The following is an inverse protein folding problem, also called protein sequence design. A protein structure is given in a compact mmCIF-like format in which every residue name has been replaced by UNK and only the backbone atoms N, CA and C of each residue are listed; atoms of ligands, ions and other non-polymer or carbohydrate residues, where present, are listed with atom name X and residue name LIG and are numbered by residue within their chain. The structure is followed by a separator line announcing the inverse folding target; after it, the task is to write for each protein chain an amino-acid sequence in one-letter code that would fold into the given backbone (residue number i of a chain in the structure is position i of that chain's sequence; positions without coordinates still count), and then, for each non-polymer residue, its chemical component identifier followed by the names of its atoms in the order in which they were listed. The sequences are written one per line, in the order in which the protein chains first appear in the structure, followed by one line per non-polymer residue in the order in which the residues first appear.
data_IF_332274840374
#
_entry.id   IF_332274840374
#
_cell.length_a   1.000
_cell.length_b   1.000
_cell.length_c   1.000
_cell.angle_alpha   90.00
_cell.angle_beta   90.00
_cell.angle_gamma   90.00
#
_symmetry.space_group_name_H-M   'P 1'
#
loop_
_entity.id
_entity.type
_entity.pdbx_description
1 polymer ?
#
# COMPACT_ATOMS: atom_id res chain seq x y z
N UNK A 1 -3.49 14.47 -27.16
CA UNK A 1 -3.72 15.93 -26.03
C UNK A 1 -3.74 16.85 -27.40
N UNK A 2 -2.76 17.18 -28.40
CA UNK A 2 -2.73 18.55 -29.06
C UNK A 2 -3.55 17.83 -30.45
N UNK A 3 -3.84 16.51 -30.65
CA UNK A 3 -5.12 16.25 -31.96
C UNK A 3 -6.47 16.61 -31.15
N UNK A 4 -6.64 15.89 -29.84
CA UNK A 4 -8.15 16.43 -29.01
C UNK A 4 -8.60 18.01 -29.14
N UNK A 5 -7.24 19.03 -29.05
CA UNK A 5 -7.65 19.95 -28.71
C UNK A 5 -8.00 20.89 -30.34
N UNK A 6 -7.13 20.54 -31.43
CA UNK A 6 -7.10 20.95 -32.59
C UNK A 6 -8.61 20.65 -33.46
N UNK A 7 -9.08 19.06 -32.89
CA UNK A 7 -10.38 18.62 -33.86
C UNK A 7 -11.40 19.62 -32.49
N UNK A 8 -11.06 19.87 -31.24
CA UNK A 8 -12.52 20.65 -30.48
C UNK A 8 -12.53 22.01 -31.37
N UNK A 9 -11.51 22.65 -30.99
CA UNK A 9 -11.60 23.94 -31.98
C UNK A 9 -12.45 23.81 -33.13
N UNK A 10 -12.14 23.06 -34.32
CA UNK A 10 -12.69 22.43 -35.08
C UNK A 10 -14.04 22.19 -35.32
N UNK A 11 -14.45 21.43 -34.25
CA UNK A 11 -16.07 21.26 -34.25
C UNK A 11 -16.53 22.24 -33.09
N UNK A 12 -16.02 23.43 -32.57
CA UNK A 12 -16.49 24.44 -31.41
C UNK A 12 -16.79 25.46 -33.44
N UNK A 13 -16.14 25.32 -34.57
CA UNK A 13 -16.54 26.27 -35.68
C UNK A 13 -17.15 25.53 -36.77
N UNK A 14 -17.78 24.26 -36.64
CA UNK A 14 -18.07 23.73 -38.08
C UNK A 14 -19.96 23.53 -36.92
N UNK A 15 -20.90 23.41 -37.82
CA UNK A 15 -21.93 22.81 -37.53
C UNK A 15 -21.89 21.41 -36.82
N UNK A 16 -22.63 21.16 -35.46
CA UNK A 16 -22.49 19.98 -34.48
C UNK A 16 -23.14 18.61 -35.34
N UNK A 17 -21.96 17.92 -36.01
CA UNK A 17 -21.67 16.73 -35.94
C UNK A 17 -21.71 15.56 -35.02
N UNK A 18 -22.47 14.95 -34.86
CA UNK A 18 -22.19 13.73 -33.50
C UNK A 18 -21.29 12.59 -34.50
N UNK A 19 -21.00 12.58 -35.15
CA UNK A 19 -20.12 11.45 -35.79
C UNK A 19 -18.42 11.64 -35.09
N UNK A 20 -18.39 12.89 -35.76
CA UNK A 20 -16.63 13.11 -35.18
C UNK A 20 -16.75 13.02 -33.39
N UNK A 21 -18.07 13.80 -33.07
CA UNK A 21 -17.44 13.18 -30.99
C UNK A 21 -17.63 12.21 -30.94
N UNK A 22 -17.97 11.33 -31.60
CA UNK A 22 -17.91 9.62 -31.16
C UNK A 22 -16.70 9.50 -31.57
N UNK A 23 -16.20 9.53 -32.57
CA UNK A 23 -14.87 8.95 -32.63
C UNK A 23 -13.88 9.61 -31.80
N UNK A 24 -13.55 11.10 -31.49
CA UNK A 24 -13.13 11.56 -30.58
C UNK A 24 -12.91 10.45 -29.32
N UNK A 25 -14.28 10.34 -28.68
CA UNK A 25 -14.34 9.54 -27.09
C UNK A 25 -14.03 8.13 -27.36
N UNK A 26 -14.23 7.29 -28.70
CA UNK A 26 -13.91 6.16 -29.16
C UNK A 26 -11.83 6.17 -29.28
N UNK A 27 -11.26 7.11 -29.51
CA UNK A 27 -9.78 7.27 -29.38
C UNK A 27 -9.40 7.45 -28.13
N UNK A 28 -10.19 8.30 -27.31
CA UNK A 28 -10.07 8.34 -25.56
C UNK A 28 -10.21 6.86 -25.43
N UNK A 29 -11.04 6.00 -25.55
CA UNK A 29 -11.31 4.39 -25.09
C UNK A 29 -10.20 3.77 -25.45
N UNK A 30 -10.01 3.83 -27.10
CA UNK A 30 -8.71 3.08 -27.17
C UNK A 30 -7.32 3.57 -26.65
N UNK A 31 -7.37 4.57 -26.46
CA UNK A 31 -5.94 5.18 -25.78
C UNK A 31 -5.94 4.53 -24.14
N UNK A 32 -6.88 4.81 -23.75
CA UNK A 32 -7.25 4.05 -22.49
C UNK A 32 -6.89 2.65 -22.05
N UNK A 33 -7.52 1.73 -23.21
CA UNK A 33 -7.39 0.27 -22.95
C UNK A 33 -5.78 0.28 -23.52
N UNK A 34 -5.01 0.83 -24.36
CA UNK A 34 -3.74 0.74 -24.53
C UNK A 34 -2.79 0.84 -23.16
N UNK A 35 -3.16 2.06 -22.38
CA UNK A 35 -2.72 2.05 -21.28
C UNK A 35 -2.79 1.08 -20.06
N UNK A 36 -4.03 0.36 -19.96
CA UNK A 36 -4.32 -0.61 -19.08
C UNK A 36 -3.58 -2.05 -19.52
N UNK A 37 -3.21 -2.07 -20.71
CA UNK A 37 -2.43 -2.95 -21.09
C UNK A 37 -1.28 -3.18 -21.32
N UNK A 38 -0.66 -1.78 -20.48
CA UNK A 38 0.79 -1.46 -20.32
C UNK A 38 0.85 -1.84 -19.16
N UNK A 39 0.17 -1.54 -18.10
CA UNK A 39 -0.03 -1.45 -16.80
C UNK A 39 -0.15 -2.97 -16.13
N UNK A 40 -0.45 -3.94 -17.24
CA UNK A 40 -0.96 -5.03 -16.71
C UNK A 40 0.46 -5.80 -17.11
N UNK A 41 1.20 -5.63 -18.31
CA UNK A 41 2.31 -6.00 -19.04
C UNK A 41 3.43 -5.98 -17.76
N UNK A 42 3.16 -4.82 -16.97
CA UNK A 42 4.28 -4.54 -16.09
C UNK A 42 4.49 -4.93 -14.75
N UNK A 43 3.03 -5.45 -14.58
CA UNK A 43 2.43 -5.91 -13.46
C UNK A 43 2.20 -7.69 -13.20
N UNK A 44 2.71 -8.18 -14.48
CA UNK A 44 2.93 -9.16 -14.89
C UNK A 44 4.01 -10.08 -14.88
N UNK A 45 3.92 -11.11 -13.72
CA UNK A 45 5.03 -12.31 -13.31
C UNK A 45 4.91 -13.60 -13.87
N UNK A 46 5.95 -14.43 -14.27
CA UNK A 46 5.94 -15.80 -14.19
C UNK A 46 5.88 -16.56 -12.65
N UNK A 47 4.51 -17.35 -12.50
CA UNK A 47 4.42 -17.84 -11.03
C UNK A 47 4.21 -19.01 -11.76
N UNK A 48 4.94 -20.42 -10.79
CA UNK A 48 4.93 -21.52 -11.68
C UNK A 48 3.57 -22.31 -10.49
N UNK A 49 3.03 -21.47 -9.49
CA UNK A 49 1.57 -22.07 -9.22
C UNK A 49 0.29 -21.42 -9.55
N UNK A 50 0.47 -20.75 -11.04
CA UNK A 50 -0.61 -20.54 -11.28
C UNK A 50 -0.83 -21.34 -12.94
N UNK A 51 -2.32 -21.39 -12.77
CA UNK A 51 -2.77 -22.13 -14.01
C UNK A 51 -2.19 -21.24 -14.73
N UNK A 52 -1.88 -21.54 -16.13
CA UNK A 52 -0.74 -20.59 -17.14
C UNK A 52 0.04 -19.69 -17.06
N UNK A 53 0.97 -20.18 -15.98
CA UNK A 53 2.21 -19.87 -15.37
C UNK A 53 2.48 -18.16 -15.63
N UNK A 54 1.62 -17.53 -15.38
CA UNK A 54 1.46 -16.17 -15.94
C UNK A 54 0.23 -15.33 -14.55
N UNK A 55 0.77 -15.02 -13.88
CA UNK A 55 0.34 -14.46 -12.61
C UNK A 55 0.24 -13.04 -12.34
N UNK A 56 -0.33 -11.94 -12.05
CA UNK A 56 -0.06 -10.70 -11.39
C UNK A 56 0.70 -10.48 -10.21
N UNK A 57 1.98 -9.27 -10.06
CA UNK A 57 2.48 -9.41 -8.51
C UNK A 57 1.57 -9.00 -8.10
N UNK A 58 1.99 -9.34 -6.27
CA UNK A 58 0.49 -9.00 -5.53
C UNK A 58 0.19 -8.31 -4.88
N UNK A 59 1.27 -6.93 -5.14
CA UNK A 59 0.32 -5.70 -5.33
C UNK A 59 -0.79 -5.35 -6.10
N UNK A 60 -0.66 -5.67 -7.32
CA UNK A 60 -1.36 -5.90 -8.37
C UNK A 60 -2.90 -6.29 -8.25
N UNK A 61 -2.20 -7.52 -7.70
CA UNK A 61 -3.82 -8.47 -7.60
C UNK A 61 -4.62 -7.75 -6.22
N UNK A 62 -3.57 -7.31 -5.41
CA UNK A 62 -4.51 -6.30 -4.35
C UNK A 62 -5.15 -5.29 -4.69
N UNK A 63 -4.64 -4.82 -5.57
CA UNK A 63 -5.00 -3.49 -6.01
C UNK A 63 -6.35 -3.56 -6.65
N UNK A 64 -6.58 -4.81 -7.62
CA UNK A 64 -7.96 -5.33 -8.06
C UNK A 64 -9.03 -5.92 -6.91
N UNK A 65 -8.38 -6.53 -5.93
CA UNK A 65 -9.80 -7.04 -5.06
C UNK A 65 -10.21 -5.39 -4.29
N UNK A 66 -11.57 -5.90 -3.97
CA UNK A 66 -12.50 -5.17 -4.18
C UNK A 66 -12.52 -4.54 -2.57
N UNK A 67 -12.41 -5.15 -1.31
CA UNK A 67 -12.26 -4.66 -0.13
C UNK A 67 -10.85 -3.87 0.26
N UNK A 68 -9.70 -4.56 0.18
CA UNK A 68 -8.78 -3.60 -0.09
C UNK A 68 -8.58 -1.99 -1.12
N UNK A 69 -9.06 -2.21 -2.43
CA UNK A 69 -9.52 -1.03 -2.98
C UNK A 69 -10.20 -0.36 -2.39
N UNK A 70 -11.42 -0.69 -1.62
CA UNK A 70 -12.49 0.19 -1.02
C UNK A 70 -11.74 1.22 -0.16
N UNK A 71 -11.21 0.45 1.20
CA UNK A 71 -10.59 1.36 2.20
C UNK A 71 -9.60 1.58 1.15
N UNK A 72 -8.52 1.92 0.35
CA UNK A 72 -7.22 2.35 -0.16
C UNK A 72 -7.46 3.36 -1.25
N UNK A 73 -9.40 3.30 -1.78
CA UNK A 73 -9.69 5.01 -1.82
C UNK A 73 -10.49 5.83 -0.77
N UNK A 74 -10.86 5.01 -0.08
CA UNK A 74 -11.20 6.32 1.42
C UNK A 74 -10.37 6.53 1.76
N UNK A 75 -9.24 6.38 1.93
CA UNK A 75 -7.61 6.52 2.36
C UNK A 75 -7.20 7.80 1.70
N UNK A 76 -7.72 7.87 0.21
CA UNK A 76 -7.42 8.67 -0.59
C UNK A 76 -8.11 9.67 -0.74
N UNK A 77 -9.53 9.84 -0.13
CA UNK A 77 -10.31 10.81 -0.86
C UNK A 77 -10.67 11.71 0.76
N UNK A 78 -10.14 10.45 1.87
CA UNK A 78 -10.94 11.06 3.00
C UNK A 78 -9.96 12.21 3.89
N UNK A 79 -10.77 13.18 4.71
CA UNK A 79 -10.29 13.71 5.76
C UNK A 79 -10.24 13.22 7.22
N UNK A 80 -9.75 13.79 7.73
CA UNK A 80 -8.65 13.24 8.95
C UNK A 80 -9.66 12.63 10.36
N UNK A 81 -10.73 12.40 10.41
CA UNK A 81 -11.81 12.49 11.16
C UNK A 81 -12.07 10.46 11.02
N UNK A 82 -12.29 10.06 9.58
CA UNK A 82 -12.21 8.82 9.73
C UNK A 82 -11.06 8.02 9.72
N UNK A 83 -9.64 8.70 9.50
CA UNK A 83 -8.31 7.97 8.88
C UNK A 83 -7.94 6.94 9.49
N UNK A 84 -7.86 6.48 10.85
CA UNK A 84 -7.56 5.79 11.62
C UNK A 84 -8.15 4.47 11.95
N UNK A 85 -9.43 4.41 11.76
CA UNK A 85 -10.21 3.49 11.39
C UNK A 85 -9.42 2.62 10.18
N UNK A 86 -10.04 3.61 9.13
CA UNK A 86 -9.46 2.89 8.00
C UNK A 86 -8.18 2.58 7.76
N UNK A 87 -7.32 2.90 8.93
CA UNK A 87 -5.85 2.58 8.45
C UNK A 87 -5.87 1.50 9.27
N UNK A 88 -6.25 1.25 10.38
CA UNK A 88 -6.75 -0.11 11.00
C UNK A 88 -6.76 -1.24 10.03
N UNK A 89 -8.05 -0.80 9.25
CA UNK A 89 -8.60 -1.95 8.55
C UNK A 89 -7.55 -2.31 6.84
N UNK A 90 -6.92 -1.54 7.15
CA UNK A 90 -5.95 -1.96 5.70
C UNK A 90 -5.23 -2.65 6.28
N UNK A 91 -4.46 -2.24 7.47
CA UNK A 91 -3.25 -3.32 7.79
C UNK A 91 -4.02 -4.58 8.07
N UNK A 92 -4.97 -4.86 8.36
CA UNK A 92 -5.58 -6.08 9.29
C UNK A 92 -6.00 -6.92 7.90
N UNK A 93 -6.18 -6.22 6.72
CA UNK A 93 -6.73 -7.27 5.39
C UNK A 93 -5.55 -7.00 4.71
N UNK A 94 -4.41 -6.95 4.71
CA UNK A 94 -2.75 -6.85 4.67
C UNK A 94 -2.24 -8.19 5.19
N UNK A 95 -2.21 -7.65 6.08
CA UNK A 95 -1.99 -8.74 7.25
C UNK A 95 -2.33 -10.07 6.87
N UNK A 96 -3.85 -10.03 6.88
CA UNK A 96 -4.22 -11.48 6.86
C UNK A 96 -4.11 -12.35 5.38
N UNK A 97 -3.94 -11.38 4.37
CA UNK A 97 -4.40 -11.51 3.18
C UNK A 97 -2.62 -12.36 2.94
N UNK A 98 -1.73 -11.73 3.61
CA UNK A 98 0.16 -12.46 3.52
C UNK A 98 -0.12 -13.32 4.56
N UNK A 99 -0.67 -13.64 5.67
CA UNK A 99 -0.74 -14.54 6.26
C UNK A 99 -1.13 -15.55 5.25
N UNK A 100 -2.60 -15.59 4.75
CA UNK A 100 -3.16 -17.19 4.28
C UNK A 100 -1.97 -17.17 2.79
N UNK A 101 -1.54 -16.23 2.24
CA UNK A 101 -0.55 -16.95 1.10
C UNK A 101 0.73 -15.48 1.20
N UNK A 102 1.53 -16.71 1.78
CA UNK A 102 2.86 -15.87 1.89
C UNK A 102 3.82 -15.87 0.53
N UNK A 103 4.07 -14.35 1.33
CA UNK A 103 4.68 -13.87 0.28
C UNK A 103 6.20 -14.30 -0.37
N UNK A 104 6.68 -14.05 -2.00
CA UNK A 104 7.82 -14.91 -2.30
C UNK A 104 8.60 -13.32 -2.56
N UNK A 105 9.78 -13.35 -2.84
CA UNK A 105 10.64 -12.21 -3.58
C UNK A 105 10.41 -11.88 -4.80
N UNK A 106 10.03 -12.85 -5.46
CA UNK A 106 9.33 -12.69 -7.09
C UNK A 106 7.70 -11.71 -7.45
N UNK A 107 7.08 -12.09 -6.35
CA UNK A 107 5.39 -11.43 -6.10
C UNK A 107 5.92 -9.98 -5.75
N UNK A 108 7.42 -9.28 -5.56
CA UNK A 108 7.41 -7.59 -5.25
C UNK A 108 7.76 -6.93 -6.12
N UNK A 109 7.76 -5.80 -6.66
CA UNK A 109 8.05 -4.77 -7.62
C UNK A 109 10.07 -4.86 -6.86
N UNK A 110 10.50 -5.57 -7.59
CA UNK A 110 12.22 -5.67 -7.14
C UNK A 110 12.48 -4.05 -8.65
N UNK A 111 12.43 -4.39 -9.34
CA UNK A 111 12.83 -3.26 -10.55
C UNK A 111 12.63 -1.61 -10.48
N UNK A 112 13.53 -0.81 -9.94
CA UNK A 112 13.16 0.39 -10.15
C UNK A 112 12.64 1.32 -11.09
N UNK A 113 12.71 0.74 -12.26
CA UNK A 113 12.11 1.47 -13.42
C UNK A 113 10.73 1.16 -13.54
N UNK A 114 9.98 0.22 -13.27
CA UNK A 114 8.21 -0.04 -12.70
C UNK A 114 7.91 0.74 -11.90
N UNK A 115 9.11 1.96 -10.81
CA UNK A 115 8.07 2.46 -9.99
C UNK A 115 8.19 3.99 -10.70
N UNK A 116 8.94 4.15 -11.14
CA UNK A 116 9.39 5.47 -12.38
C UNK A 116 7.99 5.25 -13.26
N UNK A 117 7.69 3.95 -14.45
CA UNK A 117 6.44 3.91 -14.94
C UNK A 117 5.77 4.03 -14.76
N UNK A 118 4.91 3.46 -13.09
CA UNK A 118 4.16 3.28 -12.36
C UNK A 118 3.52 5.05 -12.14
N UNK A 119 4.36 5.53 -11.67
CA UNK A 119 4.44 7.23 -11.50
C UNK A 119 4.21 7.88 -12.68
N UNK A 120 4.86 7.85 -14.25
CA UNK A 120 4.25 8.14 -15.14
C UNK A 120 3.24 8.05 -15.39
N UNK A 121 2.49 6.91 -15.47
CA UNK A 121 0.86 6.44 -16.09
C UNK A 121 0.27 7.09 -14.51
N UNK A 122 -0.15 6.94 -13.57
CA UNK A 122 -0.63 7.90 -12.60
C UNK A 122 -0.87 9.15 -13.35
N UNK A 123 0.48 10.26 -13.24
CA UNK A 123 0.49 11.54 -13.76
C UNK A 123 -0.09 11.83 -15.13
N UNK A 124 0.12 10.90 -16.22
CA UNK A 124 -0.52 10.85 -17.19
C UNK A 124 -1.90 10.52 -17.75
N UNK A 125 -2.33 9.76 -16.70
CA UNK A 125 -3.81 9.80 -16.24
C UNK A 125 -4.63 10.39 -16.03
N UNK A 126 -4.02 11.28 -14.44
CA UNK A 126 -4.48 12.41 -13.86
C UNK A 126 -4.34 13.81 -14.37
N UNK A 127 -3.33 13.80 -15.61
CA UNK A 127 -3.36 15.33 -16.00
C UNK A 127 -4.32 14.76 -17.33
N UNK A 128 -4.02 13.77 -17.98
CA UNK A 128 -5.44 13.49 -19.18
C UNK A 128 -6.57 13.69 -18.71
N UNK A 129 -7.29 13.42 -17.50
CA UNK A 129 -8.58 13.58 -16.91
C UNK A 129 -9.27 14.96 -16.66
N UNK A 130 -7.87 15.57 -15.68
CA UNK A 130 -8.32 16.83 -15.23
C UNK A 130 -8.31 17.86 -16.51
N UNK A 131 -7.66 17.06 -17.44
CA UNK A 131 -7.57 17.86 -19.20
C UNK A 131 -9.01 17.97 -19.84
N UNK A 132 -9.49 16.47 -19.97
CA UNK A 132 -10.24 16.01 -21.09
C UNK A 132 -11.65 16.45 -20.17
N UNK A 133 -11.78 16.80 -18.52
CA UNK A 133 -12.97 17.42 -17.97
C UNK A 133 -13.12 18.79 -18.32
N UNK A 134 -12.44 19.73 -18.48
CA UNK A 134 -12.24 20.63 -19.01
C UNK A 134 -12.94 21.02 -20.15
N UNK A 135 -12.75 19.97 -21.44
CA UNK A 135 -13.54 20.23 -22.92
C UNK A 135 -15.23 19.53 -22.35
N UNK A 136 -15.53 18.98 -21.44
CA UNK A 136 -17.06 18.61 -21.59
C UNK A 136 -18.09 20.16 -21.57
N UNK A 137 -18.60 19.68 -23.05
CA UNK A 137 -19.84 21.59 -22.70
C UNK A 137 -21.46 20.42 -23.37
N UNK A 138 -22.51 20.45 -22.98
CA UNK A 138 -23.51 19.79 -23.15
C UNK A 138 -24.20 20.94 -24.41
N UNK A 139 -24.68 20.71 -25.40
CA UNK A 139 -25.26 21.52 -26.45
C UNK A 139 -26.45 21.18 -26.33
N UNK A 140 -27.85 21.80 -26.60
CA UNK A 140 -29.16 21.53 -26.90
C UNK A 140 -29.23 21.26 -28.19
N UNK A 141 -28.59 21.78 -28.77
CA UNK A 141 -28.92 21.61 -30.21
C UNK A 141 -28.73 19.99 -30.62
N UNK A 142 -29.24 19.16 -31.05
CA UNK A 142 -29.60 17.87 -31.29
C UNK A 142 -29.74 17.78 -33.13
N UNK A 143 -28.48 18.37 -34.08
CA UNK A 143 -27.94 17.70 -35.59
C UNK A 143 -27.36 16.51 -35.40
N UNK A 144 -28.13 15.40 -35.99
CA UNK A 144 -27.64 13.93 -35.83
C UNK A 144 -27.15 13.58 -37.22
N UNK A 145 -26.42 13.75 -37.28
CA UNK A 145 -25.74 13.70 -38.83
C UNK A 145 -26.44 12.01 -39.76
N UNK A 146 -26.32 11.24 -38.53
CA UNK A 146 -26.75 9.48 -38.24
C UNK A 146 -27.62 9.04 -38.96
N UNK A 147 -28.90 9.91 -38.99
CA UNK A 147 -29.93 9.72 -39.65
C UNK A 147 -30.04 10.52 -40.51
N UNK A 148 -30.17 9.58 -41.64
CA UNK A 148 -30.50 9.76 -43.25
C UNK A 148 -32.16 10.32 -42.58
N UNK A 149 -32.57 11.12 -42.66
CA UNK A 149 -34.13 11.95 -42.20
C UNK A 149 -33.91 12.94 -43.83
N UNK A 150 -34.33 12.37 -44.91
CA UNK A 150 -35.02 13.18 -46.15
C UNK A 150 -35.98 14.10 -45.39
N UNK A 151 -35.73 15.57 -45.09
CA UNK A 151 -36.30 16.23 -45.68
C UNK A 151 -36.05 17.92 -45.77
N UNK A 152 -36.25 18.21 -46.63
CA UNK A 152 -35.99 20.09 -46.76
C UNK A 152 -34.80 20.98 -46.80
N UNK A 153 -34.36 21.15 -47.58
CA UNK A 153 -33.46 22.43 -48.50
C UNK A 153 -33.22 23.59 -47.25
N UNK A 154 -32.49 23.68 -46.27
CA UNK A 154 -31.91 24.86 -46.39
C UNK A 154 -31.05 25.33 -47.28
N UNK A 155 -30.62 26.80 -47.79
CA UNK A 155 -29.59 27.08 -48.64
C UNK A 155 -28.39 26.43 -48.38
N UNK A 156 -27.75 25.47 -48.86
CA UNK A 156 -25.98 25.15 -48.74
C UNK A 156 -25.24 26.63 -49.17
N UNK A 157 -25.11 26.64 -47.53
CA UNK A 157 -23.43 27.61 -47.40
C UNK A 157 -22.31 26.34 -47.66
N UNK A 158 -21.96 26.53 -48.46
CA UNK A 158 -20.83 25.76 -49.39
C UNK A 158 -19.50 26.49 -48.29
N UNK A 159 -19.96 25.23 -47.25
CA UNK A 159 -18.45 24.57 -46.28
C UNK A 159 -16.99 25.13 -47.05
N UNK A 160 -16.20 25.64 -47.08
CA UNK A 160 -15.58 25.58 -47.52
C UNK A 160 -14.20 25.16 -45.99
N UNK A 161 -13.55 24.47 -46.00
CA UNK A 161 -12.55 23.61 -44.60
C UNK A 161 -11.48 24.74 -44.46
N UNK A 162 -10.84 25.72 -45.30
CA UNK A 162 -10.11 27.06 -45.00
C UNK A 162 -10.70 27.86 -44.44
N UNK A 163 -12.10 28.07 -44.83
CA UNK A 163 -12.86 29.24 -43.78
C UNK A 163 -13.16 29.00 -42.22
N UNK A 164 -13.50 27.42 -41.85
CA UNK A 164 -13.68 27.09 -40.88
C UNK A 164 -12.25 26.89 -39.87
N UNK A 165 -10.90 26.63 -40.57
CA UNK A 165 -9.92 26.54 -40.06
C UNK A 165 -8.80 27.67 -39.42
N UNK A 166 -9.43 29.07 -39.81
CA UNK A 166 -9.33 30.42 -39.77
C UNK A 166 -9.56 30.57 -38.29
N UNK A 167 -8.87 30.84 -36.96
CA UNK A 167 -8.84 30.99 -36.14
C UNK A 167 -9.69 32.84 -35.88
N UNK A 168 -10.60 33.06 -35.68
CA UNK A 168 -11.27 34.42 -35.78
C UNK A 168 -10.36 35.36 -34.73
N UNK A 169 -10.11 36.25 -34.75
CA UNK A 169 -9.31 37.37 -33.78
C UNK A 169 -10.43 37.27 -32.26
N UNK A 170 -9.96 36.90 -31.62
CA UNK A 170 -10.71 36.71 -30.11
C UNK A 170 -11.14 35.16 -29.54
N UNK A 171 -10.56 34.17 -30.49
CA UNK A 171 -11.04 32.97 -30.44
C UNK A 171 -10.17 32.44 -29.31
N UNK A 172 -9.07 33.16 -29.33
CA UNK A 172 -8.00 32.37 -28.23
C UNK A 172 -8.09 32.66 -26.58
N UNK A 173 -8.97 33.41 -26.51
CA UNK A 173 -9.84 33.85 -25.53
C UNK A 173 -10.72 32.58 -24.72
N UNK A 174 -11.25 31.93 -25.70
CA UNK A 174 -12.93 31.59 -25.48
C UNK A 174 -11.89 29.76 -25.27
N UNK A 175 -12.83 29.62 -23.44
CA UNK A 175 -12.29 28.18 -22.94
C UNK A 175 -12.86 27.43 -24.24
N UNK A 176 -11.64 26.05 -24.75
CA UNK A 176 -12.04 25.25 -25.27
C UNK A 176 -12.94 24.31 -24.78
N UNK A 177 -14.06 24.00 -25.79
CA UNK A 177 -15.33 23.01 -25.90
C UNK A 177 -14.89 21.88 -26.84
N UNK A 178 -15.76 20.82 -26.61
CA UNK A 178 -16.54 19.99 -26.83
C UNK A 178 -17.92 19.54 -26.90
N UNK A 179 -18.99 19.97 -28.35
CA UNK A 179 -20.27 19.79 -28.29
C UNK A 179 -20.74 18.96 -27.72
N UNK A 180 -21.45 18.14 -27.11
CA UNK A 180 -21.67 16.86 -26.95
C UNK A 180 -23.36 16.59 -26.80
N UNK A 181 -24.57 15.91 -26.96
CA UNK A 181 -25.68 15.45 -26.87
C UNK A 181 -25.07 14.76 -25.26
N UNK A 182 -26.98 14.61 -24.86
CA UNK A 182 -27.06 13.86 -23.70
C UNK A 182 -26.69 12.27 -23.82
N UNK A 183 -26.59 11.68 -24.79
CA UNK A 183 -25.99 10.35 -24.77
C UNK A 183 -24.44 10.10 -25.04
N UNK A 184 -23.88 11.09 -25.87
CA UNK A 184 -22.37 10.81 -25.87
C UNK A 184 -21.64 11.70 -24.58
N UNK A 185 -22.62 12.13 -23.79
CA UNK A 185 -21.79 12.52 -22.47
C UNK A 185 -21.60 11.68 -21.99
N UNK A 186 -22.59 10.75 -21.61
CA UNK A 186 -22.68 9.71 -20.62
C UNK A 186 -20.92 8.52 -21.24
N UNK A 187 -20.94 8.44 -22.96
CA UNK A 187 -19.78 7.74 -23.05
C UNK A 187 -18.28 8.31 -22.60
N UNK A 188 -18.80 9.53 -22.74
CA UNK A 188 -16.93 10.93 -22.28
C UNK A 188 -16.86 10.38 -20.57
N UNK A 189 -18.11 10.99 -19.98
CA UNK A 189 -17.88 10.79 -18.24
C UNK A 189 -17.38 9.46 -17.88
N UNK A 190 -17.70 8.59 -18.57
CA UNK A 190 -17.68 7.16 -18.14
C UNK A 190 -16.27 7.06 -18.85
N UNK A 191 -15.38 7.27 -19.71
CA UNK A 191 -14.21 7.14 -20.13
C UNK A 191 -13.33 8.04 -19.07
N UNK A 192 -14.01 9.32 -18.91
CA UNK A 192 -13.08 10.08 -17.76
C UNK A 192 -12.77 9.22 -16.71
N UNK A 193 -14.17 8.82 -16.14
CA UNK A 193 -14.17 7.87 -14.91
C UNK A 193 -12.71 6.43 -15.05
N UNK A 194 -12.99 5.98 -16.54
CA UNK A 194 -12.04 4.98 -16.71
C UNK A 194 -10.58 5.12 -16.14
N UNK A 195 -10.24 6.32 -16.82
CA UNK A 195 -9.11 6.92 -17.14
C UNK A 195 -8.90 7.69 -15.23
N UNK A 196 -9.39 8.27 -14.44
CA UNK A 196 -9.40 8.62 -12.81
C UNK A 196 -9.01 6.89 -12.51
N UNK A 197 -9.81 5.70 -12.35
CA UNK A 197 -9.67 4.79 -12.25
C UNK A 197 -8.39 3.62 -12.37
N UNK A 198 -7.45 4.34 -13.49
CA UNK A 198 -6.13 3.85 -13.65
C UNK A 198 -5.37 4.49 -13.29
N UNK A 199 -5.56 6.19 -13.15
CA UNK A 199 -4.93 6.91 -12.31
C UNK A 199 -4.47 6.11 -10.98
N UNK A 200 -5.61 5.81 -10.34
CA UNK A 200 -6.16 5.65 -8.88
C UNK A 200 -5.27 4.07 -8.69
N UNK A 201 -5.38 2.86 -9.74
CA UNK A 201 -4.75 1.86 -9.50
C UNK A 201 -3.55 2.04 -9.73
N UNK A 202 -2.90 2.91 -10.34
CA UNK A 202 -1.53 2.94 -10.76
C UNK A 202 -0.57 3.66 -9.43
N UNK A 203 -1.17 4.29 -8.39
CA UNK A 203 -0.48 4.97 -7.29
C UNK A 203 -0.79 4.09 -6.20
N UNK A 204 -2.12 3.16 -6.48
CA UNK A 204 -2.40 2.60 -5.06
C UNK A 204 -1.79 1.12 -5.25
N UNK A 205 -1.52 1.05 -6.35
CA UNK A 205 -0.41 -0.41 -6.70
C UNK A 205 0.94 0.05 -5.82
N UNK A 206 1.64 1.39 -5.95
CA UNK A 206 2.55 1.64 -5.55
C UNK A 206 2.43 1.68 -4.23
N UNK A 207 1.36 2.47 -3.33
CA UNK A 207 0.80 2.19 -2.42
C UNK A 207 0.93 0.42 -1.39
N UNK A 208 0.59 -0.07 -2.43
CA UNK A 208 0.53 -1.64 -2.04
C UNK A 208 2.07 -2.11 -2.03
N UNK A 209 2.58 -2.10 -2.98
CA UNK A 209 4.04 -2.25 -3.02
C UNK A 209 5.34 -2.16 -2.01
N UNK A 210 5.10 -0.88 -1.83
CA UNK A 210 5.99 -0.34 0.02
C UNK A 210 5.49 -1.79 1.23
N UNK A 211 3.80 -1.90 1.16
CA UNK A 211 3.59 -2.43 2.04
C UNK A 211 4.05 -3.84 2.33
N UNK A 212 3.41 -4.30 0.91
CA UNK A 212 3.38 -5.83 0.52
C UNK A 212 5.37 -6.41 1.15
N UNK A 213 6.44 -5.36 -0.01
CA UNK A 213 7.43 -5.92 0.44
C UNK A 213 8.01 -5.25 1.98
N UNK A 214 7.48 -4.49 2.58
CA UNK A 214 7.93 -4.48 4.00
C UNK A 214 7.57 -5.77 4.57
N UNK A 215 6.22 -6.31 4.53
CA UNK A 215 5.73 -7.75 4.93
C UNK A 215 6.96 -8.52 5.08
N UNK A 216 6.93 -8.85 3.10
CA UNK A 216 7.94 -9.87 3.24
C UNK A 216 8.95 -9.86 4.02
N UNK A 217 9.76 -8.34 4.09
CA UNK A 217 11.04 -8.54 4.21
C UNK A 217 11.11 -8.44 5.79
N UNK A 218 10.30 -8.28 6.61
CA UNK A 218 10.22 -8.63 8.00
C UNK A 218 9.69 -10.12 8.32
N UNK A 219 9.18 -10.54 7.86
CA UNK A 219 8.85 -12.45 7.60
C UNK A 219 9.95 -13.11 7.07
N UNK A 220 10.56 -12.39 6.72
CA UNK A 220 11.91 -13.15 5.64
C UNK A 220 13.18 -13.10 7.17
N UNK A 221 13.15 -11.58 7.30
CA UNK A 221 14.20 -11.78 8.96
C UNK A 221 14.03 -12.39 10.11
N UNK A 222 12.24 -12.14 10.55
CA UNK A 222 11.90 -13.65 11.60
C UNK A 222 12.09 -14.54 11.73
N UNK A 223 11.82 -15.41 9.86
CA UNK A 223 11.88 -16.72 9.93
C UNK A 223 13.61 -16.72 9.29
N UNK A 224 14.20 -16.15 9.46
CA UNK A 224 15.88 -16.66 9.71
C UNK A 224 16.15 -17.27 8.82
N UNK A 225 17.66 -18.12 8.90
CA UNK A 225 17.98 -19.43 7.94
C UNK A 225 16.77 -20.50 7.34
N UNK A 226 15.80 -20.87 8.21
CA UNK A 226 14.96 -21.54 7.69
C UNK A 226 14.44 -21.12 6.49
N UNK A 227 14.53 -20.31 5.49
CA UNK A 227 13.66 -19.56 4.46
C UNK A 227 13.77 -20.44 3.20
N UNK A 228 13.14 -21.59 3.29
CA UNK A 228 12.82 -22.27 2.13
C UNK A 228 13.88 -22.83 1.22
N UNK A 229 15.19 -22.92 1.72
CA UNK A 229 15.96 -23.62 0.54
C UNK A 229 15.55 -25.15 0.82
N UNK A 230 15.47 -26.20 -0.48
CA UNK A 230 16.01 -27.02 0.10
C UNK A 230 16.59 -27.55 1.11
N UNK A 231 16.84 -28.02 2.14
CA UNK A 231 18.14 -28.44 3.04
C UNK A 231 18.29 -30.19 2.08
N UNK A 232 19.03 -29.98 1.08
CA UNK A 232 19.53 -30.95 0.49
C UNK A 232 19.88 -32.19 1.95
N UNK A 233 19.74 -33.31 1.94
CA UNK A 233 19.45 -34.21 2.89
C UNK A 233 21.45 -34.58 2.78
N UNK A 234 22.44 -33.38 3.22
CA UNK A 234 23.46 -33.66 3.40
C UNK A 234 23.69 -34.70 4.98
N UNK A 235 23.56 -36.07 4.66
CA UNK A 235 23.61 -36.97 5.78
C UNK A 235 24.84 -37.10 7.04
N UNK A 236 25.21 -35.79 6.60
CA UNK A 236 26.71 -35.63 7.98
C UNK A 236 26.64 -34.76 8.82
N UNK A 237 25.76 -34.04 9.05
CA UNK A 237 25.35 -33.27 9.67
C UNK A 237 24.38 -33.22 11.22
N UNK A 238 25.09 -34.00 12.29
CA UNK A 238 24.14 -34.25 13.49
C UNK A 238 24.24 -32.53 13.72
N UNK A 239 22.24 -32.56 13.84
CA UNK A 239 22.09 -32.18 15.27
C UNK A 239 22.28 -31.20 15.51
N UNK A 240 22.23 -29.88 14.97
CA UNK A 240 22.31 -28.71 15.49
C UNK A 240 20.76 -28.07 14.57
N UNK A 241 20.12 -27.90 15.32
CA UNK A 241 19.41 -26.77 15.41
C UNK A 241 19.48 -25.59 15.55
N UNK A 242 19.91 -24.54 14.36
CA UNK A 242 20.95 -23.25 14.75
C UNK A 242 19.75 -22.29 14.62
N UNK A 243 18.71 -21.92 15.60
CA UNK A 243 18.21 -21.23 15.76
C UNK A 243 18.41 -19.92 15.47
N UNK A 244 18.04 -18.72 14.62
CA UNK A 244 18.76 -17.70 14.37
C UNK A 244 18.41 -16.66 15.46
N UNK A 245 18.06 -16.52 16.38
CA UNK A 245 17.70 -15.84 17.32
C UNK A 245 18.28 -16.56 19.40
N UNK A 246 19.01 -17.28 18.78
CA UNK A 246 19.57 -18.34 19.82
C UNK A 246 20.97 -17.45 19.73
N UNK A 247 21.44 -16.46 20.13
CA UNK A 247 22.89 -15.91 19.85
C UNK A 247 23.72 -16.11 21.30
N UNK A 248 25.11 -17.04 21.30
CA UNK A 248 25.77 -16.40 22.45
C UNK A 248 26.33 -15.06 22.83
N UNK A 249 26.63 -14.75 22.13
CA UNK A 249 27.09 -13.31 22.26
C UNK A 249 26.73 -11.92 21.87
N UNK A 250 26.42 -11.40 22.70
CA UNK A 250 25.88 -9.70 22.97
C UNK A 250 25.63 -9.09 21.16
N UNK A 251 24.63 -9.16 20.71
CA UNK A 251 24.29 -8.01 19.30
C UNK A 251 24.86 -6.77 19.73
N UNK A 252 25.92 -6.24 18.46
CA UNK A 252 26.39 -5.10 17.99
C UNK A 252 25.74 -4.07 17.22
N UNK A 253 24.50 -4.71 16.55
CA UNK A 253 23.84 -4.18 15.36
C UNK A 253 22.71 -4.33 14.97
N UNK A 254 22.14 -4.13 13.70
CA UNK A 254 20.84 -4.79 13.59
C UNK A 254 21.00 -6.17 12.69
N UNK A 255 19.91 -7.01 12.41
CA UNK A 255 20.11 -7.97 10.96
C UNK A 255 20.47 -7.28 10.11
N UNK A 256 21.35 -8.02 8.94
CA UNK A 256 21.17 -7.77 7.56
C UNK A 256 19.99 -7.49 6.74
N UNK A 257 19.38 -8.31 6.85
CA UNK A 257 18.08 -8.31 6.39
C UNK A 257 17.14 -6.85 6.68
N UNK A 258 16.70 -6.19 7.84
CA UNK A 258 16.54 -5.56 8.50
C UNK A 258 17.51 -4.47 7.81
N UNK A 259 18.83 -4.42 7.77
CA UNK A 259 19.64 -3.05 7.10
C UNK A 259 18.89 -2.91 5.74
N UNK A 260 18.72 -4.52 4.78
CA UNK A 260 18.15 -4.38 3.48
C UNK A 260 17.10 -3.93 3.42
N UNK A 261 16.16 -3.96 4.13
CA UNK A 261 14.66 -3.51 4.39
C UNK A 261 15.47 -1.79 4.60
N UNK A 262 15.45 -1.34 5.24
CA UNK A 262 15.94 0.23 5.75
C UNK A 262 16.98 0.39 4.35
N UNK A 263 17.49 -0.01 3.60
CA UNK A 263 18.06 0.37 2.50
C UNK A 263 17.01 0.77 1.27
N UNK A 264 16.33 -0.06 0.98
CA UNK A 264 15.35 -0.40 0.10
C UNK A 264 13.83 0.37 0.26
N UNK A 265 13.58 0.59 1.74
CA UNK A 265 13.13 1.85 2.03
C UNK A 265 13.24 3.34 1.48
N UNK A 266 14.56 3.61 1.74
CA UNK A 266 15.32 4.90 1.53
C UNK A 266 15.14 5.38 -0.12
N UNK A 267 15.69 3.87 -1.05
CA UNK A 267 15.98 4.20 -2.10
C UNK A 267 14.84 4.17 -2.70
N UNK A 268 13.62 3.67 -2.09
CA UNK A 268 11.89 4.00 -2.61
C UNK A 268 11.40 5.08 -2.31
N UNK A 269 11.58 5.97 -1.27
CA UNK A 269 11.42 6.80 -1.07
C UNK A 269 12.10 8.46 -1.88
N UNK A 270 13.36 7.99 -2.26
CA UNK A 270 13.85 9.06 -2.89
C UNK A 270 13.42 8.49 -4.49
N UNK A 271 13.05 7.54 -4.90
CA UNK A 271 12.73 7.85 -6.34
C UNK A 271 11.13 8.13 -6.08
N UNK A 272 10.14 7.75 -5.15
CA UNK A 272 9.00 8.30 -5.47
C UNK A 272 8.88 10.21 -5.15
N UNK A 273 9.93 10.57 -4.78
CA UNK A 273 10.00 11.98 -4.47
C UNK A 273 10.01 12.70 -5.81
N UNK A 274 11.16 11.78 -6.73
CA UNK A 274 11.30 12.14 -8.19
C UNK A 274 10.30 12.25 -8.96
N UNK A 275 9.16 11.58 -8.97
CA UNK A 275 8.37 11.80 -10.26
C UNK A 275 6.97 12.20 -9.29
N UNK A 276 6.73 12.25 -8.13
CA UNK A 276 5.45 12.23 -7.44
C UNK A 276 5.69 13.30 -6.40
N UNK A 277 4.35 13.84 -6.63
CA UNK A 277 3.85 15.35 -5.84
C UNK A 277 4.06 14.99 -3.94
N UNK A 278 4.06 16.13 -3.18
CA UNK A 278 4.23 15.59 -2.02
C UNK A 278 2.58 15.03 -1.47
N UNK A 279 1.34 14.94 -1.99
CA UNK A 279 0.37 14.80 -1.51
C UNK A 279 0.52 12.91 -1.68
N UNK A 280 0.76 12.70 -2.62
CA UNK A 280 1.14 11.52 -3.58
C UNK A 280 1.88 10.55 -2.74
N UNK A 281 3.20 11.24 -2.42
CA UNK A 281 4.57 10.63 -1.24
C UNK A 281 3.74 10.63 0.27
N UNK A 282 2.97 11.50 0.70
CA UNK A 282 2.57 11.23 1.68
C UNK A 282 1.33 10.36 2.12
N UNK A 283 0.83 9.74 0.82
CA UNK A 283 -0.78 8.36 0.54
C UNK A 283 0.29 7.61 0.50
N UNK A 284 1.76 7.10 -0.18
CA UNK A 284 2.19 6.35 -0.03
C UNK A 284 3.24 5.69 1.17
N UNK A 285 3.33 6.67 1.99
CA UNK A 285 3.98 6.39 2.97
C UNK A 285 3.58 6.35 4.26
N UNK A 286 2.32 7.19 4.47
CA UNK A 286 1.43 7.36 5.11
C UNK A 286 1.31 5.81 5.88
N UNK A 287 1.16 5.89 7.50
CA UNK A 287 0.79 4.89 8.47
C UNK A 287 1.69 3.35 8.09
N UNK A 288 2.84 3.57 7.44
CA UNK A 288 4.06 2.70 6.99
C UNK A 288 4.71 2.05 8.36
N UNK A 289 4.85 3.24 9.35
CA UNK A 289 5.31 2.34 10.59
C UNK A 289 3.95 1.99 11.32
N UNK A 290 3.45 2.00 11.30
CA UNK A 290 2.03 1.43 11.87
C UNK A 290 2.05 0.03 11.39
N UNK A 291 2.04 -0.09 10.32
CA UNK A 291 2.07 -1.43 9.45
C UNK A 291 3.36 -2.23 9.54
N UNK A 292 4.47 -1.83 9.70
CA UNK A 292 5.48 -2.60 10.29
C UNK A 292 5.51 -3.07 12.00
N UNK A 293 4.95 -2.01 12.48
CA UNK A 293 5.26 -2.47 13.61
C UNK A 293 4.06 -3.76 13.96
N UNK A 294 2.91 -3.61 13.14
CA UNK A 294 1.69 -5.22 13.23
C UNK A 294 2.85 -5.83 12.40
N UNK A 295 3.52 -5.70 11.56
CA UNK A 295 3.97 -7.11 10.58
C UNK A 295 5.00 -8.01 11.77
N UNK A 296 5.51 -6.78 12.18
CA UNK A 296 7.14 -7.02 13.38
C UNK A 296 5.98 -8.14 14.23
N UNK A 297 4.79 -7.78 15.12
CA UNK A 297 4.62 -8.70 15.95
C UNK A 297 3.59 -9.84 15.25
N UNK A 298 3.22 -9.87 14.13
CA UNK A 298 2.24 -10.89 13.25
C UNK A 298 3.53 -12.00 13.04
N UNK A 299 4.57 -11.41 12.90
CA UNK A 299 6.02 -12.37 11.85
C UNK A 299 6.09 -13.22 13.33
N UNK A 300 6.30 -12.60 14.48
CA UNK A 300 6.86 -13.60 15.96
C UNK A 300 6.36 -14.41 15.52
N UNK A 301 5.56 -15.61 14.75
CA UNK A 301 5.29 -17.14 14.84
C UNK A 301 6.32 -17.44 13.98
N UNK A 302 7.23 -16.83 13.52
CA UNK A 302 8.23 -17.47 12.24
C UNK A 302 9.41 -17.57 13.29
N UNK A 303 9.55 -17.01 14.29
CA UNK A 303 10.81 -17.65 15.30
C UNK A 303 10.68 -19.04 15.93
N UNK A 304 11.51 -19.91 15.80
CA UNK A 304 11.26 -20.91 16.12
C UNK A 304 11.91 -21.10 17.67
N UNK A 305 12.71 -20.19 17.88
CA UNK A 305 13.28 -20.53 18.96
C UNK A 305 13.91 -18.80 19.53
N UNK A 306 14.11 -18.22 20.70
CA UNK A 306 14.40 -16.56 21.10
C UNK A 306 15.08 -16.90 22.35
N UNK A 307 16.53 -16.10 22.94
CA UNK A 307 17.01 -16.17 23.81
C UNK A 307 17.10 -14.50 23.93
N UNK A 308 17.12 -13.84 25.86
CA UNK A 308 17.43 -12.44 25.92
C UNK A 308 18.83 -11.50 24.44
N UNK A 309 19.39 -12.21 24.44
CA UNK A 309 20.22 -11.66 22.99
C UNK A 309 19.66 -11.33 21.99
N UNK A 310 19.05 -13.14 21.38
CA UNK A 310 18.33 -12.59 20.35
C UNK A 310 16.92 -12.03 20.50
N UNK A 311 16.13 -11.60 21.70
CA UNK A 311 15.44 -9.84 21.71
C UNK A 311 15.94 -8.74 21.82
N UNK A 312 17.26 -8.96 22.34
CA UNK A 312 18.04 -7.50 22.31
C UNK A 312 18.64 -7.44 20.52
N UNK A 313 18.70 -8.10 19.74
CA UNK A 313 19.40 -8.04 18.35
C UNK A 313 17.57 -7.67 17.82
N UNK A 314 16.25 -7.93 18.17
CA UNK A 314 15.04 -6.98 17.94
C UNK A 314 15.17 -6.12 18.09
N UNK A 315 15.19 -6.22 19.32
CA UNK A 315 15.00 -4.55 19.74
C UNK A 315 15.95 -3.23 18.88
N UNK A 316 17.29 -3.82 18.64
CA UNK A 316 18.42 -2.97 17.44
C UNK A 316 17.15 -2.82 16.49
N UNK A 317 17.26 -3.63 15.75
CA UNK A 317 16.20 -3.94 14.24
C UNK A 317 14.88 -3.38 14.58
N UNK A 318 14.10 -3.21 15.58
CA UNK A 318 12.69 -2.03 15.96
C UNK A 318 13.64 -0.71 15.97
N UNK A 319 14.58 -0.52 16.70
CA UNK A 319 15.05 1.32 16.51
C UNK A 319 15.84 1.49 15.09
N UNK A 320 16.77 1.02 14.46
CA UNK A 320 16.88 1.06 13.17
C UNK A 320 15.92 1.36 12.27
N UNK A 321 14.84 0.51 11.86
CA UNK A 321 13.83 0.77 11.59
C UNK A 321 12.62 1.95 11.91
N UNK A 322 12.42 2.42 12.99
CA UNK A 322 12.11 3.79 13.71
C UNK A 322 13.18 4.89 12.99
N UNK A 323 14.16 4.86 12.84
CA UNK A 323 14.84 5.49 12.92
C UNK A 323 15.10 6.10 11.62
N UNK A 324 14.91 4.81 10.62
CA UNK A 324 14.64 4.91 9.37
C UNK A 324 13.20 6.09 8.43
N UNK A 325 12.17 5.20 9.32
CA UNK A 325 10.57 5.66 9.02
C UNK A 325 10.45 6.86 9.73
N UNK A 326 11.07 7.94 10.37
CA UNK A 326 11.36 9.20 10.73
C UNK A 326 11.74 10.02 9.55
N UNK A 327 13.04 10.05 8.57
CA UNK A 327 13.15 9.89 7.98
C UNK A 327 12.23 9.58 6.83
N UNK A 328 11.95 8.64 6.38
CA UNK A 328 11.11 8.74 5.17
C UNK A 328 9.48 9.66 5.53
N UNK A 329 9.13 9.71 6.45
CA UNK A 329 7.54 10.01 6.67
C UNK A 329 8.15 11.79 7.12
N UNK A 330 8.87 12.28 8.41
CA UNK A 330 9.13 13.27 8.41
C UNK A 330 9.86 14.60 7.23
N UNK A 331 10.55 13.67 6.28
CA UNK A 331 11.05 14.56 5.42
C UNK A 331 9.84 15.71 4.52
N UNK A 332 8.27 15.61 5.10
CA UNK A 332 7.90 16.15 4.22
C UNK A 332 7.16 17.73 4.81
N UNK A 333 8.29 18.55 6.35
CA UNK A 333 8.14 20.05 5.67
C UNK A 333 9.17 20.55 5.48
N UNK A 334 8.83 21.71 4.22
CA UNK A 334 9.44 22.59 4.26
C UNK A 334 8.34 23.72 3.10
N UNK A 335 8.06 24.82 3.40
CA UNK A 335 7.48 25.76 2.51
C UNK A 335 8.87 26.69 1.72
N UNK A 336 8.26 27.01 0.81
CA UNK A 336 9.28 28.61 0.54
C UNK A 336 8.71 28.54 -1.42
N UNK A 337 7.43 29.31 -1.09
CA UNK A 337 7.78 30.33 -2.74
C UNK A 337 8.04 29.61 -4.37
N UNK A 338 6.75 29.55 -4.82
CA UNK A 338 6.38 30.17 -6.11
C UNK A 338 4.85 30.65 -6.36
N UNK A 339 4.59 31.56 -6.45
CA UNK A 339 2.98 31.73 -6.80
C UNK A 339 2.68 31.25 -7.89
N UNK A 340 1.91 30.57 -8.13
CA UNK A 340 1.26 30.34 -9.18
C UNK A 340 -0.30 29.75 -8.72
N UNK A 341 -0.97 30.48 -8.84
CA UNK A 341 -2.42 30.90 -8.92
C UNK A 341 -3.31 29.04 -9.11
N UNK A 342 -3.91 28.50 -9.01
CA UNK A 342 -5.58 28.71 -8.81
C UNK A 342 -5.94 27.34 -7.62
N UNK A 343 -6.42 27.89 -6.31
CA UNK A 343 -7.46 27.17 -5.88
C UNK A 343 -7.20 25.43 -5.52
N UNK A 344 -7.14 25.66 -3.87
CA UNK A 344 -7.43 24.59 -3.04
C UNK A 344 -6.77 23.97 -1.99
N UNK A 345 -5.49 25.59 -1.43
CA UNK A 345 -5.00 25.20 -0.15
C UNK A 345 -5.67 26.25 0.70
N UNK A 346 -6.10 25.50 2.07
CA UNK A 346 -6.53 26.24 3.32
C UNK A 346 -6.71 25.12 4.33
N UNK A 347 -6.27 23.76 4.30
CA UNK A 347 -6.45 22.49 4.69
C UNK A 347 -4.91 21.85 5.06
N UNK A 348 -3.89 22.08 4.46
CA UNK A 348 -2.46 21.45 4.18
C UNK A 348 -2.01 21.69 6.09
N UNK A 349 -2.36 22.71 6.55
CA UNK A 349 -1.90 22.86 8.08
C UNK A 349 -1.95 22.04 9.00
N UNK A 350 -3.19 21.25 8.98
CA UNK A 350 -4.03 20.78 10.23
C UNK A 350 -3.72 19.05 10.09
N UNK A 351 -3.00 19.00 9.60
CA UNK A 351 -2.40 17.96 9.69
C UNK A 351 -1.65 17.45 10.44
N UNK A 352 -1.90 16.53 11.51
CA UNK A 352 -0.87 16.15 13.09
C UNK A 352 0.54 15.59 12.25
N UNK A 353 1.24 15.78 13.22
CA UNK A 353 2.43 15.12 12.50
C UNK A 353 2.55 13.55 13.06
N UNK A 354 2.30 12.43 11.92
CA UNK A 354 2.41 11.28 11.43
C UNK A 354 3.79 10.76 13.14
N UNK A 355 3.11 10.52 14.26
CA UNK A 355 3.94 10.15 15.05
C UNK A 355 4.72 8.69 15.08
N UNK A 356 5.88 8.63 14.18
CA UNK A 356 6.63 7.24 14.03
C UNK A 356 6.87 7.05 15.53
N UNK A 357 6.58 5.61 15.74
CA UNK A 357 6.94 4.66 16.75
C UNK A 357 6.23 3.50 16.28
N UNK A 358 6.87 2.55 16.93
CA UNK A 358 6.96 1.12 16.70
C UNK A 358 6.48 0.62 18.36
N UNK A 359 5.56 1.02 18.89
CA UNK A 359 4.99 0.79 20.39
C UNK A 359 4.54 -0.86 20.26
N UNK A 360 3.68 -1.64 19.69
CA UNK A 360 3.47 -2.77 19.75
C UNK A 360 5.14 -3.65 19.92
N UNK A 361 5.50 -3.81 18.99
CA UNK A 361 7.07 -4.28 18.65
C UNK A 361 7.66 -3.89 20.10
N UNK A 362 8.23 -2.91 20.70
CA UNK A 362 8.87 -2.48 21.71
C UNK A 362 8.19 -3.32 22.77
N UNK A 363 6.63 -3.46 23.26
CA UNK A 363 5.59 -3.92 23.96
C UNK A 363 5.69 -5.50 23.98
N UNK A 364 5.69 -5.86 22.90
CA UNK A 364 6.12 -7.31 22.77
C UNK A 364 7.62 -8.02 23.09
N UNK A 365 8.70 -7.20 23.15
CA UNK A 365 10.00 -7.42 23.44
C UNK A 365 10.08 -7.32 24.76
N UNK A 366 9.70 -6.40 25.10
CA UNK A 366 10.03 -5.81 27.22
C UNK A 366 9.27 -6.94 27.77
N UNK A 367 7.74 -7.69 27.52
CA UNK A 367 7.11 -8.40 28.02
C UNK A 367 7.82 -9.84 28.01
N UNK A 368 8.30 -10.03 26.21
CA UNK A 368 9.13 -11.12 26.20
C UNK A 368 10.44 -11.05 27.60
N UNK A 369 11.20 -9.87 27.54
CA UNK A 369 12.58 -9.78 28.31
C UNK A 369 12.01 -10.03 30.20
N UNK A 370 10.83 -9.42 30.13
CA UNK A 370 10.07 -9.55 31.58
C UNK A 370 9.66 -11.08 31.94
N UNK A 371 9.10 -11.80 31.27
CA UNK A 371 8.82 -13.34 31.23
C UNK A 371 7.37 -13.15 30.83
N UNK A 372 7.05 -15.05 31.58
CA UNK A 372 5.85 -15.34 31.06
C UNK A 372 4.80 -15.14 32.08
N UNK A 373 5.59 -15.19 33.30
CA UNK A 373 4.59 -14.47 34.76
C UNK A 373 4.12 -13.03 34.65
N UNK A 374 5.34 -12.14 34.27
CA UNK A 374 4.95 -10.86 33.96
C UNK A 374 3.79 -10.46 33.36
N UNK A 375 4.49 -11.04 31.85
CA UNK A 375 3.54 -11.11 30.52
C UNK A 375 1.99 -11.37 30.86
N UNK A 376 1.45 -12.47 31.71
CA UNK A 376 0.52 -13.27 32.00
C UNK A 376 -0.76 -11.71 32.69
N UNK A 377 0.40 -10.83 33.83
CA UNK A 377 -0.02 -10.09 34.54
C UNK A 377 -0.51 -8.76 33.34
N UNK A 378 0.51 -8.44 32.74
CA UNK A 378 0.22 -6.98 32.12
C UNK A 378 -1.07 -7.36 31.39
N UNK A 379 -0.96 -8.77 30.38
CA UNK A 379 -2.12 -9.17 29.82
C UNK A 379 -3.77 -8.67 30.39
N UNK A 380 -3.40 -9.40 31.50
CA UNK A 380 -4.86 -9.15 32.63
C UNK A 380 -5.39 -7.75 32.33
N UNK A 381 -4.36 -6.88 33.26
CA UNK A 381 -3.95 -5.66 33.23
C UNK A 381 -4.45 -4.84 32.55
N UNK A 382 -4.08 -5.04 31.41
CA UNK A 382 -4.44 -4.32 30.14
C UNK A 382 -6.29 -4.97 29.25
N UNK A 383 -6.69 -6.00 29.47
CA UNK A 383 -7.66 -6.77 28.82
C UNK A 383 -8.52 -5.62 29.96
N UNK A 384 -8.65 -5.67 31.50
CA UNK A 384 -9.54 -5.02 32.18
C UNK A 384 -9.41 -3.63 32.14
N UNK A 385 -8.39 -3.03 31.96
CA UNK A 385 -8.54 -1.44 31.18
C UNK A 385 -9.35 -1.57 30.14
N UNK A 386 -8.99 -2.04 29.27
CA UNK A 386 -9.67 -1.92 27.18
C UNK A 386 -11.02 -2.33 27.95
N UNK A 387 -11.61 -2.98 28.81
CA UNK A 387 -13.05 -3.52 28.84
C UNK A 387 -13.56 -2.69 29.46
N UNK A 388 -13.35 -1.35 30.45
CA UNK A 388 -13.50 -0.09 31.00
C UNK A 388 -13.81 0.70 30.77
N UNK A 389 -12.51 1.19 30.02
CA UNK A 389 -12.07 2.50 28.76
C UNK A 389 -12.09 2.67 27.39
N UNK A 390 -12.44 1.05 26.77
CA UNK A 390 -12.39 0.80 25.22
C UNK A 390 -11.57 1.85 24.67
N UNK A 391 -11.48 2.52 23.62
CA UNK A 391 -10.78 2.66 22.50
C UNK A 391 -10.22 3.82 23.02
N UNK A 392 -10.61 4.42 24.23
CA UNK A 392 -9.77 5.79 24.43
C UNK A 392 -8.47 5.53 25.29
N UNK A 393 -8.24 3.88 25.29
CA UNK A 393 -6.60 3.46 26.14
C UNK A 393 -5.61 3.83 24.87
N UNK A 394 -6.13 3.42 23.70
CA UNK A 394 -5.50 3.69 22.46
C UNK A 394 -4.24 4.77 22.34
N UNK A 395 -5.34 5.93 22.82
CA UNK A 395 -4.47 7.34 23.05
C UNK A 395 -3.31 7.21 23.72
N UNK A 396 -3.03 6.37 24.54
CA UNK A 396 -1.86 6.28 25.44
C UNK A 396 -0.24 6.34 24.75
N UNK A 397 -0.23 5.53 23.58
CA UNK A 397 0.68 5.30 23.15
C UNK A 397 1.38 3.55 22.81
N UNK A 398 0.62 2.99 23.65
CA UNK A 398 1.27 1.70 23.95
C UNK A 398 0.91 0.15 22.97
N UNK A 399 -0.32 1.11 21.81
CA UNK A 399 -0.71 0.17 20.67
C UNK A 399 -1.89 -0.28 20.75
N UNK A 400 -2.81 -1.30 20.67
CA UNK A 400 -3.57 -2.47 20.85
C UNK A 400 -3.49 -3.24 21.47
N UNK A 401 -4.44 -4.32 22.18
CA UNK A 401 -3.85 -5.17 23.33
C UNK A 401 -3.44 -6.66 22.05
N UNK A 402 -2.74 -7.12 22.92
CA UNK A 402 -2.15 -8.28 21.65
C UNK A 402 -3.40 -9.55 21.88
N UNK A 403 -3.73 -10.51 20.77
CA UNK A 403 -4.56 -11.33 20.50
C UNK A 403 -4.18 -12.25 21.45
N UNK A 404 -5.16 -13.26 21.30
CA UNK A 404 -4.90 -14.50 21.84
C UNK A 404 -3.36 -15.50 21.63
N UNK A 405 -3.40 -15.00 19.81
CA UNK A 405 -2.55 -15.81 19.59
C UNK A 405 -1.36 -15.46 19.59
N UNK A 406 -1.31 -14.08 19.55
CA UNK A 406 -0.19 -13.25 19.92
C UNK A 406 0.78 -13.53 20.85
N UNK A 407 0.06 -13.62 22.15
CA UNK A 407 0.31 -13.79 23.65
C UNK A 407 0.56 -15.40 23.71
N UNK A 408 0.28 -16.08 23.09
CA UNK A 408 0.47 -17.40 23.23
C UNK A 408 2.16 -17.55 22.45
N UNK A 409 2.19 -17.04 21.21
CA UNK A 409 3.63 -16.90 20.38
C UNK A 409 4.82 -16.43 21.40
N UNK A 410 4.32 -15.22 22.48
CA UNK A 410 5.14 -14.28 23.10
C UNK A 410 5.44 -15.46 24.03
N UNK A 411 4.20 -16.23 25.11
CA UNK A 411 4.95 -16.84 26.33
C UNK A 411 5.30 -18.27 25.81
N UNK A 412 4.96 -19.12 24.86
CA UNK A 412 6.06 -20.00 23.75
C UNK A 412 7.34 -19.68 23.74
N UNK A 413 7.54 -18.48 23.06
CA UNK A 413 8.80 -17.64 22.77
C UNK A 413 9.36 -17.80 23.92
N UNK A 414 9.15 -17.41 25.33
CA UNK A 414 9.93 -16.91 26.72
C UNK A 414 10.49 -18.98 27.60
N UNK A 415 9.93 -19.99 26.57
CA UNK A 415 10.16 -21.00 27.42
C UNK A 415 10.91 -21.90 26.07
N UNK A 416 11.37 -21.16 25.01
CA UNK A 416 11.47 -21.60 23.72
C UNK A 416 13.17 -21.78 23.59
N UNK A 417 14.32 -21.06 24.47
CA UNK A 417 15.38 -21.31 24.72
C UNK A 417 15.91 -22.84 25.27
N UNK A 418 14.89 -22.75 26.23
CA UNK A 418 15.34 -24.09 27.03
C UNK A 418 14.82 -25.47 26.86
N UNK A 419 13.72 -25.27 25.70
CA UNK A 419 12.98 -26.11 25.21
C UNK A 419 13.77 -26.58 24.20
N UNK A 420 14.18 -26.13 22.88
CA UNK A 420 14.35 -25.74 21.92
C UNK A 420 16.40 -25.52 21.47
N UNK A 421 16.71 -24.62 22.59
CA UNK A 421 18.10 -24.46 22.20
C UNK A 421 19.40 -25.08 22.48
N UNK A 422 20.52 -25.55 22.15
CA UNK A 422 21.70 -26.06 22.29
C UNK A 422 22.00 -27.20 23.45
N UNK A 423 21.59 -26.09 24.71
CA UNK A 423 21.67 -26.71 26.01
C UNK A 423 20.33 -27.24 26.64
N UNK A 424 19.20 -27.35 26.13
CA UNK A 424 18.26 -27.90 26.57
C UNK A 424 17.96 -28.94 26.92
N UNK A 425 18.77 -30.08 25.61
CA UNK A 425 18.67 -31.61 25.92
C UNK A 425 19.60 -32.15 27.06
N UNK A 426 20.51 -31.25 27.67
CA UNK A 426 22.01 -31.73 28.46
C UNK A 426 21.55 -31.28 29.80
N UNK A 427 20.61 -30.19 29.90
CA UNK A 427 19.89 -29.67 30.91
C UNK A 427 18.54 -30.27 31.73
N UNK A 428 18.72 -31.66 31.52
CA UNK A 428 17.77 -32.26 31.78
C UNK A 428 16.68 -31.51 32.53
N UNK A 429 16.88 -31.36 33.80
CA UNK A 429 16.03 -30.42 34.67
C UNK A 429 15.44 -29.51 34.32
N UNK A 430 16.49 -28.02 33.82
CA UNK A 430 15.77 -27.23 33.26
C UNK A 430 14.99 -27.72 31.89
N UNK A 431 14.83 -28.16 31.61
CA UNK A 431 13.77 -28.67 30.05
C UNK A 431 12.84 -29.10 30.72
N UNK A 432 12.37 -30.02 32.01
CA UNK A 432 11.57 -30.09 32.82
C UNK A 432 10.62 -29.77 33.54
N UNK A 433 11.17 -28.67 34.06
CA UNK A 433 10.99 -27.26 34.58
C UNK A 433 10.03 -26.37 33.39
N UNK A 434 11.15 -25.78 32.64
CA UNK A 434 10.72 -25.29 31.00
C UNK A 434 9.33 -25.61 30.89
N UNK A 435 9.25 -27.09 30.07
CA UNK A 435 7.55 -27.72 29.62
C UNK A 435 6.48 -27.69 30.65
N UNK A 436 6.74 -27.93 32.40
CA UNK A 436 5.80 -27.52 32.79
C UNK A 436 5.29 -26.40 33.23
N UNK A 437 6.14 -25.50 33.13
CA UNK A 437 5.94 -23.73 33.43
C UNK A 437 5.26 -23.24 31.99
N UNK A 438 6.05 -23.82 30.93
CA UNK A 438 4.78 -23.50 29.66
C UNK A 438 3.50 -24.48 29.25
N UNK A 439 3.26 -25.35 30.04
CA UNK A 439 1.67 -25.94 29.99
C UNK A 439 1.05 -25.06 31.08
N UNK A 440 1.34 -24.89 32.37
CA UNK A 440 0.92 -23.70 33.60
C UNK A 440 0.41 -22.39 32.87
N UNK A 441 1.87 -21.77 32.56
CA UNK A 441 1.82 -20.45 31.75
C UNK A 441 0.43 -20.41 30.51
N UNK A 442 0.37 -21.34 29.33
CA UNK A 442 -0.80 -21.23 28.52
C UNK A 442 -2.35 -21.88 28.72
N UNK A 443 -2.04 -22.47 30.31
CA UNK A 443 -3.21 -22.74 30.95
C UNK A 443 -4.46 -21.35 31.46
N UNK A 444 -2.79 -20.77 32.60
CA UNK A 444 -3.34 -19.50 32.66
C UNK A 444 -3.86 -18.16 31.72
N UNK A 445 -3.39 -18.43 30.23
CA UNK A 445 -3.86 -17.32 29.29
C UNK A 445 -4.83 -17.90 29.02
N UNK A 446 -5.51 -18.67 28.85
CA UNK A 446 -6.68 -19.64 28.57
C UNK A 446 -7.62 -19.08 29.32
N UNK A 447 -7.44 -18.84 30.85
CA UNK A 447 -8.36 -18.65 31.56
C UNK A 447 -8.11 -16.92 31.94
N UNK A 448 -6.87 -16.41 31.52
CA UNK A 448 -6.95 -15.06 31.62
C UNK A 448 -7.65 -14.20 29.98
N UNK A 449 -7.94 -14.95 29.16
CA UNK A 449 -8.53 -14.90 27.88
C UNK A 449 -9.75 -15.06 27.54
N UNK A 450 -10.67 -16.44 28.70
CA UNK A 450 -11.93 -16.46 28.82
C UNK A 450 -12.53 -15.30 28.89
N UNK A 451 -13.50 -15.18 27.87
CA UNK A 451 -14.35 -14.32 28.40
C UNK A 451 -14.07 -12.87 27.08
N UNK A 452 -12.78 -12.69 26.65
CA UNK A 452 -12.30 -11.90 25.57
C UNK A 452 -13.45 -11.89 24.51
#
# INVERSE_FOLDING_TARGET
MNLIKKFSRMLDSIPHDQAFTQLIIDQIITYYEKCCGWYKALMTRISPNHPGGIALKTSAAFAESQDIREVGRKLWECSASEKQSLINREIELLISATNETSLKGYDMVADPKIVGSLSLLYNSMNWLSSNLSKLRHITPHQTDSSHIQSRQVAPTRRWTLEAAMRPKRGDVERPLRLPMTKESVVGFDGAITSIQNLAFTAIFTLHLDIRCGSIYMISRALKGKNDGQPQEPNRNSSTENNWSYILTVEPTSASPIVLELNNDLISFGARMSNYLGPNECRYITSCLSRLIDRALVSSTRFIGAMNSYGALRLQLDVLVLQQNLKNIIVVSPAPVSSKSSLSLDKDVAASMPEVVALPQSAKFLDWFLEGPGKTLRNAKEERDMFKEMGSQVLTEGNGEPFTFDELRVLIELCYSAALKGPQGPEAREEFMAAKRGLDDSLLRLSEVMWDA
#
